data_IF_608739941704
#
_entry.id   IF_608739941704
#
_cell.length_a   1.000
_cell.length_b   1.000
_cell.length_c   1.000
_cell.angle_alpha   90.00
_cell.angle_beta   90.00
_cell.angle_gamma   90.00
#
_symmetry.space_group_name_H-M   'P 1'
#
loop_
_entity.id
_entity.type
_entity.pdbx_description
1 polymer ?
#
# COMPACT_ATOMS: atom_id res chain seq x y z
N UNK A 1 12.59 -1.65 5.75
CA UNK A 1 12.35 -2.17 4.53
C UNK A 1 11.80 -2.50 3.83
N UNK A 2 11.41 -2.28 2.83
CA UNK A 2 10.71 -2.10 2.05
C UNK A 2 10.80 -3.49 0.13
N UNK A 3 9.48 -3.36 0.05
CA UNK A 3 9.75 -4.83 -1.18
C UNK A 3 7.85 -3.64 -2.00
N UNK A 4 8.30 -4.06 -3.15
CA UNK A 4 6.54 -3.73 -4.27
C UNK A 4 6.83 -4.27 -5.53
N UNK A 5 6.13 -4.14 -6.11
CA UNK A 5 6.26 -4.44 -7.49
C UNK A 5 4.57 -4.49 -8.23
N UNK A 6 4.94 -3.63 -9.28
CA UNK A 6 3.67 -3.20 -10.28
C UNK A 6 3.49 -3.82 -11.52
N UNK A 7 2.12 -4.36 -11.71
CA UNK A 7 2.14 -4.77 -12.93
C UNK A 7 1.56 -3.56 -13.71
N UNK A 8 1.95 -3.20 -14.85
CA UNK A 8 0.98 -1.59 -15.81
C UNK A 8 0.89 -2.92 -17.16
N UNK A 9 -0.53 -2.51 -17.61
CA UNK A 9 -0.59 -2.79 -18.85
C UNK A 9 -1.86 -1.64 -19.48
N UNK A 10 -1.89 -1.54 -20.60
CA UNK A 10 -2.42 -0.49 -21.54
C UNK A 10 -4.00 -0.56 -21.64
N UNK A 11 -5.02 0.31 -21.47
CA UNK A 11 -6.36 -0.11 -21.55
C UNK A 11 -6.44 0.46 -22.84
N UNK A 12 -7.18 1.64 -22.92
CA UNK A 12 -7.63 2.57 -24.38
C UNK A 12 -6.97 4.19 -24.21
N UNK A 13 -6.81 3.66 -25.54
CA UNK A 13 -6.04 5.47 -25.87
C UNK A 13 -5.11 5.67 -24.95
N UNK A 14 -5.22 7.19 -24.57
CA UNK A 14 -4.19 7.72 -23.21
C UNK A 14 -4.38 7.18 -22.06
N UNK A 15 -5.13 5.67 -21.58
CA UNK A 15 -5.21 5.14 -20.29
C UNK A 15 -4.29 4.16 -20.20
N UNK A 16 -3.66 3.76 -19.37
CA UNK A 16 -3.12 2.79 -18.55
C UNK A 16 -3.22 2.59 -17.25
N UNK A 17 -3.73 1.00 -17.34
CA UNK A 17 -3.97 0.83 -15.79
C UNK A 17 -2.49 0.23 -15.18
N UNK A 18 -2.71 -0.09 -14.17
CA UNK A 18 -1.90 -0.86 -12.89
C UNK A 18 -2.34 -1.54 -11.52
N UNK A 19 -2.02 -2.68 -11.53
CA UNK A 19 -2.08 -3.40 -10.32
C UNK A 19 -0.71 -3.42 -9.45
N UNK A 20 -0.83 -3.03 -8.50
CA UNK A 20 0.32 -3.23 -7.61
C UNK A 20 0.15 -3.70 -5.99
N UNK A 21 1.23 -4.32 -5.77
CA UNK A 21 1.56 -4.56 -4.43
C UNK A 21 2.79 -4.16 -3.70
N UNK A 22 2.80 -3.64 -2.42
CA UNK A 22 3.73 -3.47 -1.88
C UNK A 22 3.57 -3.49 -0.37
N UNK A 23 5.13 -4.02 0.45
CA UNK A 23 5.04 -4.01 1.59
C UNK A 23 6.47 -3.90 2.37
N UNK A 24 6.29 -3.72 3.56
CA UNK A 24 7.44 -2.37 4.59
C UNK A 24 6.85 -2.09 5.67
N UNK A 25 7.98 -2.25 6.31
CA UNK A 25 8.04 -1.57 7.61
C UNK A 25 9.68 -0.81 8.04
N UNK A 26 9.14 0.47 9.01
CA UNK A 26 9.93 0.67 9.70
C UNK A 26 10.79 0.46 10.80
N UNK A 27 11.82 0.18 11.55
CA UNK A 27 12.61 -0.06 12.86
C UNK A 27 13.80 0.51 13.68
N UNK A 28 13.90 0.76 14.75
CA UNK A 28 14.82 1.49 15.19
C UNK A 28 15.89 0.63 15.03
N UNK A 29 17.25 1.13 15.12
CA UNK A 29 18.39 0.28 15.59
C UNK A 29 18.76 0.42 17.25
N UNK A 30 18.07 1.19 17.60
CA UNK A 30 17.97 1.60 19.28
C UNK A 30 16.85 1.23 19.61
N UNK A 31 16.76 0.77 21.28
CA UNK A 31 15.40 0.48 21.53
C UNK A 31 15.39 2.10 22.35
N UNK A 32 14.18 2.41 22.35
CA UNK A 32 13.49 3.88 22.41
C UNK A 32 12.72 3.61 23.54
N UNK A 33 12.64 4.42 24.35
CA UNK A 33 11.66 4.13 25.66
C UNK A 33 9.98 5.19 25.05
N UNK A 34 10.11 6.01 24.14
CA UNK A 34 9.39 6.45 23.68
C UNK A 34 7.91 5.13 22.88
N UNK A 35 8.96 4.88 22.00
CA UNK A 35 8.25 3.78 20.99
C UNK A 35 9.13 2.25 21.58
N UNK A 36 7.93 1.66 22.47
CA UNK A 36 8.42 0.03 22.84
C UNK A 36 8.12 -0.89 21.98
N UNK A 37 9.04 -1.68 21.67
CA UNK A 37 8.80 -2.83 20.68
C UNK A 37 9.32 -2.12 19.48
N UNK A 38 9.85 -1.04 19.09
CA UNK A 38 9.68 -0.39 17.67
C UNK A 38 11.51 -0.86 17.06
N UNK A 39 12.20 -2.04 17.85
CA UNK A 39 13.77 -2.10 17.78
C UNK A 39 13.39 -3.15 16.41
N UNK A 40 14.62 -2.93 15.56
CA UNK A 40 14.77 -4.56 14.88
C UNK A 40 15.03 -5.40 15.35
N UNK A 41 14.58 -6.77 15.61
CA UNK A 41 14.89 -8.20 16.34
C UNK A 41 14.35 -8.56 14.80
N UNK A 42 14.93 -10.41 15.43
CA UNK A 42 15.05 -11.37 14.55
C UNK A 42 13.40 -11.74 14.16
N UNK A 43 12.02 -11.10 15.14
CA UNK A 43 11.17 -11.87 14.76
C UNK A 43 10.41 -10.24 13.79
N UNK A 44 10.87 -9.16 13.36
CA UNK A 44 10.59 -8.12 12.78
C UNK A 44 9.36 -8.09 11.63
N UNK A 45 10.02 -9.16 10.88
CA UNK A 45 9.38 -9.65 9.94
C UNK A 45 7.95 -9.76 10.09
N UNK A 46 7.56 -10.35 10.80
CA UNK A 46 6.07 -10.20 11.32
C UNK A 46 5.31 -8.89 11.91
N UNK A 47 6.27 -7.65 11.40
CA UNK A 47 5.65 -6.16 11.67
C UNK A 47 5.13 -5.69 10.50
N UNK A 48 5.53 -6.19 9.22
CA UNK A 48 5.58 -6.26 7.90
C UNK A 48 3.91 -5.89 7.13
N UNK A 49 3.79 -4.06 7.53
CA UNK A 49 2.60 -4.18 6.59
C UNK A 49 2.48 -4.38 4.97
N UNK A 50 1.66 -4.97 4.44
CA UNK A 50 1.31 -5.28 3.18
C UNK A 50 -0.11 -4.34 2.50
N UNK A 51 0.48 -3.48 1.01
CA UNK A 51 -0.86 -2.94 0.95
C UNK A 51 -0.99 -3.53 -0.50
N UNK A 52 -2.32 -3.46 -1.37
CA UNK A 52 -2.15 -3.68 -2.93
C UNK A 52 -3.23 -2.67 -3.42
N UNK A 53 -3.49 -2.17 -4.84
CA UNK A 53 -4.18 -1.45 -4.68
C UNK A 53 -4.00 -1.52 -6.49
N UNK A 54 -5.51 -0.66 -6.48
CA UNK A 54 -5.51 -0.48 -8.41
C UNK A 54 -5.18 0.81 -8.50
N UNK A 55 -4.43 1.12 -9.58
CA UNK A 55 -4.22 2.87 -10.82
C UNK A 55 -5.01 2.74 -12.04
N UNK A 56 -4.98 3.67 -12.57
CA UNK A 56 -5.84 4.28 -13.80
C UNK A 56 -4.08 5.65 -13.80
N UNK A 57 -3.53 5.63 -15.16
CA UNK A 57 -2.98 6.57 -15.43
C UNK A 57 -3.11 7.21 -16.97
N UNK A 58 -3.87 8.25 -17.31
CA UNK A 58 -4.17 9.28 -17.83
C UNK A 58 -2.72 9.69 -18.52
N UNK A 59 -1.87 9.42 -20.35
CA UNK A 59 -1.16 9.99 -20.83
C UNK A 59 -1.53 11.29 -21.58
N UNK A 60 -1.59 12.76 -21.24
CA UNK A 60 -1.77 13.73 -22.12
C UNK A 60 -0.56 14.79 -22.33
N UNK A 61 -0.23 15.35 -23.31
CA UNK A 61 0.45 15.99 -24.03
C UNK A 61 1.13 16.82 -22.76
N UNK A 62 0.70 17.30 -21.98
CA UNK A 62 1.36 18.62 -21.36
C UNK A 62 1.17 17.99 -19.88
N UNK A 63 0.83 16.89 -19.25
CA UNK A 63 0.84 16.46 -18.01
C UNK A 63 -0.02 14.74 -17.70
N UNK A 64 0.63 14.32 -16.37
CA UNK A 64 -0.16 12.76 -16.71
C UNK A 64 -0.83 13.02 -15.35
N UNK A 65 -1.65 12.45 -15.40
CA UNK A 65 -2.93 12.44 -14.96
C UNK A 65 -2.71 10.93 -13.79
N UNK A 66 -2.56 11.20 -12.55
CA UNK A 66 -2.87 9.74 -12.02
C UNK A 66 -3.48 9.17 -10.57
N UNK A 67 -4.38 8.04 -10.54
CA UNK A 67 -5.78 8.06 -9.75
C UNK A 67 -5.01 6.49 -9.22
N UNK A 68 -5.26 6.49 -7.90
CA UNK A 68 -4.65 5.19 -7.35
C UNK A 68 -5.64 4.83 -6.14
N UNK A 69 -5.92 3.72 -5.83
CA UNK A 69 -7.07 3.36 -4.75
C UNK A 69 -6.25 2.43 -4.64
N UNK A 70 -5.59 2.42 -2.88
CA UNK A 70 -4.86 1.58 -1.99
C UNK A 70 -5.71 1.15 -1.33
N UNK A 71 -5.56 -0.45 -1.02
CA UNK A 71 -6.21 -1.05 0.33
C UNK A 71 -4.89 -1.88 0.36
N UNK A 72 -5.36 -1.53 2.41
CA UNK A 72 -4.76 -2.31 3.31
C UNK A 72 -4.63 -3.80 3.48
N UNK A 73 -3.74 -4.84 2.87
CA UNK A 73 -4.06 -6.63 3.60
C UNK A 73 -3.60 -6.45 4.59
N UNK A 74 -2.79 -6.33 5.18
CA UNK A 74 -1.94 -6.89 6.28
C UNK A 74 -1.33 -5.11 6.96
N UNK A 75 -1.78 -5.43 8.24
CA UNK A 75 -1.28 -3.94 9.27
C UNK A 75 -0.05 -4.69 10.18
N UNK A 76 0.92 -3.74 10.58
CA UNK A 76 2.17 -3.59 11.15
C UNK A 76 1.62 -4.15 12.98
N UNK A 77 0.12 -4.63 13.22
CA UNK A 77 -0.33 -4.28 14.19
C UNK A 77 -1.45 -5.18 14.25
N UNK A 78 -1.80 -5.78 15.32
CA UNK A 78 -2.94 -6.58 15.69
C UNK A 78 -4.60 -5.97 15.34
N UNK A 79 -5.28 -6.74 14.10
CA UNK A 79 -6.42 -6.25 14.00
C UNK A 79 -7.43 -6.39 14.57
N UNK A 80 -8.18 -5.11 15.34
CA UNK A 80 -8.50 -4.87 16.37
C UNK A 80 -9.90 -6.12 16.58
N UNK A 81 -9.91 -6.62 18.07
CA UNK A 81 -10.75 -8.16 18.09
C UNK A 81 -10.44 -9.26 17.74
N UNK A 82 -9.04 -9.46 17.01
CA UNK A 82 -9.00 -11.04 16.55
C UNK A 82 -7.14 -10.09 16.33
N UNK A 83 -6.72 -11.93 17.01
CA UNK A 83 -5.01 -12.40 16.86
C UNK A 83 -4.28 -12.44 15.58
N UNK A 84 -4.99 -11.82 14.83
CA UNK A 84 -4.20 -11.41 12.99
C UNK A 84 -3.67 -10.29 12.74
N UNK A 85 -2.93 -10.22 12.03
CA UNK A 85 -1.82 -9.35 11.22
C UNK A 85 -3.06 -8.49 10.45
N UNK A 86 -3.75 -10.04 9.29
CA UNK A 86 -4.18 -9.61 8.27
C UNK A 86 -5.37 -9.61 8.47
N UNK A 87 -5.93 -8.37 7.47
CA UNK A 87 -7.50 -7.72 7.61
C UNK A 87 -8.46 -8.84 7.15
N UNK A 88 -9.81 -9.26 8.04
CA UNK A 88 -10.30 -10.18 8.08
C UNK A 88 -11.51 -9.69 6.81
N UNK A 89 -12.17 -10.75 6.46
CA UNK A 89 -13.01 -10.67 5.44
C UNK A 89 -13.01 -9.41 4.28
N UNK A 90 -11.77 -9.31 4.35
CA UNK A 90 -11.05 -8.21 2.97
C UNK A 90 -11.93 -8.07 1.87
N UNK A 91 -12.03 -8.89 1.41
CA UNK A 91 -12.41 -9.11 0.01
C UNK A 91 -14.55 -9.48 -0.14
N UNK A 92 -15.00 -10.00 1.45
CA UNK A 92 -15.98 -10.66 1.48
C UNK A 92 -17.04 -9.31 2.16
N UNK A 93 -16.08 -7.97 2.32
CA UNK A 93 -17.25 -6.92 3.61
C UNK A 93 -16.53 -5.69 3.02
N UNK A 94 -15.75 -5.65 1.98
CA UNK A 94 -14.80 -4.49 1.42
C UNK A 94 -15.83 -3.23 1.16
N UNK A 95 -15.87 -2.64 2.19
CA UNK A 95 -16.69 -1.20 1.41
C UNK A 95 -15.57 -0.19 1.35
N UNK A 96 -16.94 0.48 0.02
CA UNK A 96 -15.72 1.58 -0.46
C UNK A 96 -14.76 2.80 0.46
N UNK A 97 -15.46 2.74 1.90
CA UNK A 97 -14.12 3.70 2.97
C UNK A 97 -13.30 2.79 3.37
N UNK A 98 -12.78 1.45 3.14
CA UNK A 98 -12.17 0.95 3.12
C UNK A 98 -10.41 0.66 1.48
N UNK A 99 -11.05 1.52 0.81
CA UNK A 99 -9.73 1.99 -0.37
C UNK A 99 -9.37 3.67 0.32
N UNK A 100 -8.25 3.62 0.35
CA UNK A 100 -7.34 4.87 0.04
C UNK A 100 -6.77 5.59 -1.02
N UNK A 101 -7.91 7.28 -1.49
CA UNK A 101 -7.75 7.34 -2.90
C UNK A 101 -6.86 8.34 -3.29
N UNK A 102 -5.94 8.26 -3.46
CA UNK A 102 -4.75 8.95 -4.35
C UNK A 102 -4.82 9.91 -5.50
N UNK A 103 -4.69 10.83 -5.73
CA UNK A 103 -4.70 11.68 -6.86
C UNK A 103 -3.40 12.67 -7.49
N UNK A 104 -2.82 12.43 -8.36
CA UNK A 104 -1.75 12.79 -8.37
C UNK A 104 -1.39 13.66 -10.04
N UNK A 105 -0.60 14.91 -9.82
CA UNK A 105 -0.47 15.35 -11.13
C UNK A 105 1.03 15.36 -11.83
N UNK A 106 1.53 15.06 -12.54
CA UNK A 106 3.04 15.08 -12.59
C UNK A 106 3.35 16.01 -14.22
N UNK A 107 4.14 16.40 -14.17
CA UNK A 107 4.64 16.82 -15.99
C UNK A 107 5.15 15.83 -16.31
N UNK A 108 5.25 16.12 -17.77
CA UNK A 108 6.04 15.01 -18.33
C UNK A 108 7.27 15.59 -18.45
N UNK A 109 8.52 15.16 -18.18
CA UNK A 109 9.74 15.70 -18.57
C UNK A 109 10.67 15.68 -19.60
#
# INVERSE_FOLDING_TARGET
FEFGGELRFPLFLWFKGAVFIDGGNVWTLRKETERPGSELRWDSYKNIAIGTGFGIRMDVDYFVLRFDLGLPIRRPYLYPGSNTYWVKDLFSKMQLRDFNPNLAVGYPF
#
